data_IF_966223004620
#
_entry.id   IF_966223004620
#
_cell.length_a   1.000
_cell.length_b   1.000
_cell.length_c   1.000
_cell.angle_alpha   90.00
_cell.angle_beta   90.00
_cell.angle_gamma   90.00
#
_symmetry.space_group_name_H-M   'P 1'
#
loop_
_entity.id
_entity.type
_entity.pdbx_description
1 polymer ?
#
# COMPACT_ATOMS: atom_id res chain seq x y z
N UNK A 1 25.41 4.82 1.79
CA UNK A 1 23.53 4.32 1.86
C UNK A 1 23.18 5.35 0.76
N UNK A 2 22.34 4.75 -0.33
CA UNK A 2 21.06 5.64 -0.66
C UNK A 2 19.93 5.11 -0.39
N UNK A 3 18.74 6.38 -0.27
CA UNK A 3 17.49 5.78 0.02
C UNK A 3 16.33 6.58 -0.46
N UNK A 4 15.05 5.64 -1.08
CA UNK A 4 14.38 6.38 -1.78
C UNK A 4 12.78 6.74 -0.52
N UNK A 5 12.03 7.49 -0.71
CA UNK A 5 10.67 7.55 0.28
C UNK A 5 10.11 7.79 -0.96
N UNK A 6 9.01 6.61 -1.42
CA UNK A 6 8.09 7.59 -2.61
C UNK A 6 6.20 7.28 -1.60
N UNK A 7 5.92 8.41 -1.32
CA UNK A 7 4.65 8.22 -1.02
C UNK A 7 3.38 7.69 -2.17
N UNK A 8 2.26 6.89 -1.72
CA UNK A 8 0.81 6.65 -2.76
C UNK A 8 1.51 5.43 -3.74
N UNK A 9 0.81 5.48 -4.51
CA UNK A 9 0.89 4.07 -5.47
C UNK A 9 1.56 3.99 -6.67
N UNK A 10 2.44 5.19 -6.39
CA UNK A 10 3.66 5.86 -7.41
C UNK A 10 4.77 4.32 -6.69
N UNK A 11 4.83 3.95 -5.98
CA UNK A 11 5.83 3.07 -5.52
C UNK A 11 6.23 1.81 -6.62
N UNK A 12 5.26 1.62 -7.37
CA UNK A 12 5.71 0.39 -8.38
C UNK A 12 6.60 0.67 -9.53
N UNK A 13 6.28 2.10 -10.34
CA UNK A 13 7.17 2.56 -11.28
C UNK A 13 8.77 2.64 -10.69
N UNK A 14 8.46 2.94 -9.96
CA UNK A 14 9.99 3.02 -8.62
C UNK A 14 10.49 1.55 -8.66
N UNK A 15 9.90 0.62 -8.22
CA UNK A 15 10.58 -1.00 -7.90
C UNK A 15 10.59 -1.63 -9.14
N UNK A 16 10.50 -1.21 -10.38
CA UNK A 16 10.53 -1.54 -11.95
C UNK A 16 11.50 -1.08 -12.25
N UNK A 17 12.15 0.11 -12.11
CA UNK A 17 13.18 1.47 -12.51
C UNK A 17 14.21 0.51 -11.63
N UNK A 18 14.05 0.22 -10.38
CA UNK A 18 15.47 0.30 -9.22
C UNK A 18 15.54 -1.53 -10.06
N UNK A 19 14.49 -2.17 -10.01
CA UNK A 19 14.74 -3.87 -10.62
C UNK A 19 15.63 -4.06 -11.77
N UNK A 20 15.37 -2.90 -12.79
CA UNK A 20 15.43 -2.59 -14.25
C UNK A 20 16.91 -2.72 -14.12
N UNK A 21 17.40 -1.23 -12.85
CA UNK A 21 19.00 -1.12 -13.33
C UNK A 21 19.93 -1.87 -12.07
N UNK A 22 19.49 -3.02 -11.59
CA UNK A 22 19.87 -4.03 -11.01
C UNK A 22 20.06 -3.57 -9.52
N UNK A 23 19.34 -2.36 -9.33
CA UNK A 23 19.58 -1.67 -7.76
C UNK A 23 18.57 -2.67 -6.62
N UNK A 24 17.88 -3.42 -6.98
CA UNK A 24 16.73 -3.93 -6.15
C UNK A 24 18.03 -4.56 -4.28
N UNK A 25 17.45 -4.00 -3.59
CA UNK A 25 18.23 -4.93 -2.50
C UNK A 25 19.47 -3.73 -1.98
N UNK A 26 19.92 -2.50 -3.06
CA UNK A 26 21.09 -2.17 -2.67
C UNK A 26 20.73 -0.90 -2.42
N UNK A 27 19.38 -0.20 -2.92
CA UNK A 27 19.01 0.79 -2.64
C UNK A 27 18.02 0.99 -1.96
N UNK A 28 17.62 1.65 -0.55
CA UNK A 28 16.92 1.09 0.48
C UNK A 28 15.48 2.61 -0.18
N UNK A 29 14.49 1.00 -0.47
CA UNK A 29 12.95 2.01 -0.27
C UNK A 29 12.20 1.68 0.47
N UNK A 30 11.53 3.12 0.94
CA UNK A 30 10.61 3.25 1.61
C UNK A 30 9.23 4.08 1.24
N UNK A 31 7.95 3.16 1.67
CA UNK A 31 6.69 3.68 0.59
C UNK A 31 5.65 4.20 1.68
N UNK A 32 4.70 4.03 1.41
CA UNK A 32 3.54 4.80 2.68
C UNK A 32 2.17 3.77 1.89
N UNK A 33 2.44 2.61 0.88
CA UNK A 33 0.98 2.03 0.92
C UNK A 33 1.16 0.77 1.19
N UNK A 34 0.27 0.18 0.61
CA UNK A 34 0.01 -1.73 0.88
C UNK A 34 -0.83 -2.21 -0.04
N UNK A 35 -0.63 -2.85 -0.65
CA UNK A 35 -1.59 -3.25 -1.53
C UNK A 35 -0.88 -4.57 -2.45
N UNK A 36 -1.78 -5.34 -2.66
CA UNK A 36 -1.32 -7.12 -3.50
C UNK A 36 -0.03 -6.70 -4.27
N UNK A 37 -0.16 -6.03 -5.24
CA UNK A 37 0.85 -5.63 -6.29
C UNK A 37 2.54 -5.23 -5.58
N UNK A 38 2.39 -4.91 -4.48
CA UNK A 38 3.60 -4.80 -3.70
C UNK A 38 4.48 -6.03 -3.32
N UNK A 39 3.46 -7.01 -3.20
CA UNK A 39 3.85 -8.55 -2.31
C UNK A 39 5.44 -9.24 -2.87
N UNK A 40 5.68 -9.05 -4.41
CA UNK A 40 6.80 -9.57 -5.11
C UNK A 40 7.59 -8.76 -4.52
N UNK A 41 7.88 -7.54 -4.33
CA UNK A 41 9.10 -6.27 -3.96
C UNK A 41 9.01 -6.55 -2.62
N UNK A 42 8.46 -6.95 -1.54
CA UNK A 42 8.86 -6.80 0.11
C UNK A 42 9.25 -8.37 -0.39
N UNK A 43 8.91 -9.20 -0.75
CA UNK A 43 9.57 -10.86 -1.14
C UNK A 43 11.24 -10.59 -1.65
N UNK A 44 11.44 -10.11 -2.82
CA UNK A 44 13.01 -9.76 -3.07
C UNK A 44 13.68 -8.24 -2.37
N UNK A 45 12.97 -8.29 -1.68
CA UNK A 45 13.65 -7.06 -1.11
C UNK A 45 13.87 -5.86 -1.56
N UNK A 46 13.09 -5.17 -2.50
CA UNK A 46 13.16 -4.32 -3.65
C UNK A 46 12.48 -3.22 -2.43
N UNK A 47 11.35 -3.48 -1.73
CA UNK A 47 10.77 -2.47 -0.97
C UNK A 47 11.39 -2.92 0.59
N UNK A 48 12.02 -2.13 1.44
CA UNK A 48 12.03 -2.23 2.69
C UNK A 48 11.20 -2.06 3.76
N UNK A 49 10.94 -1.50 3.58
CA UNK A 49 9.64 -1.04 4.54
C UNK A 49 8.55 -0.36 3.87
N UNK A 50 7.22 0.05 4.38
CA UNK A 50 5.97 0.88 4.14
C UNK A 50 5.37 1.44 5.82
N UNK A 51 5.29 2.81 5.37
CA UNK A 51 4.29 2.97 6.34
C UNK A 51 2.63 3.50 6.19
N UNK A 52 2.01 1.82 6.71
CA UNK A 52 0.21 1.65 6.57
C UNK A 52 -0.18 2.12 7.02
N UNK A 53 -1.27 3.27 6.78
CA UNK A 53 -2.07 4.54 7.15
C UNK A 53 -3.63 3.36 7.74
N UNK A 54 -3.68 2.53 7.50
CA UNK A 54 -4.74 0.88 8.13
C UNK A 54 -6.46 1.89 7.83
N UNK A 55 -6.67 1.89 6.32
CA UNK A 55 -7.72 2.52 5.47
C UNK A 55 -8.70 1.88 6.06
N UNK A 56 -8.77 0.66 6.45
CA UNK A 56 -9.56 -0.26 7.35
C UNK A 56 -10.58 0.13 8.52
N UNK A 57 -9.43 0.23 9.33
CA UNK A 57 -9.72 0.46 10.67
C UNK A 57 -10.39 2.06 10.64
N UNK A 58 -9.45 2.91 9.91
CA UNK A 58 -10.07 4.47 9.90
C UNK A 58 -11.50 4.49 9.22
N UNK A 59 -12.09 3.56 8.26
CA UNK A 59 -13.13 2.72 8.01
C UNK A 59 -14.49 2.46 9.68
N UNK A 60 -13.79 1.54 9.88
CA UNK A 60 -14.73 1.06 11.11
C UNK A 60 -14.91 1.88 11.93
N UNK A 61 -14.01 2.81 12.65
CA UNK A 61 -14.11 3.43 13.28
C UNK A 61 -14.95 5.03 13.38
N UNK A 62 -14.87 5.43 11.38
CA UNK A 62 -15.75 6.30 11.55
C UNK A 62 -16.68 5.63 11.48
N UNK A 63 -17.31 4.55 10.63
CA UNK A 63 -18.99 4.20 10.63
C UNK A 63 -19.47 4.11 12.46
N UNK A 64 -18.28 3.68 13.18
CA UNK A 64 -18.61 3.55 14.84
C UNK A 64 -18.76 4.78 15.26
N UNK A 65 -18.41 5.93 14.63
CA UNK A 65 -18.60 7.22 15.51
C UNK A 65 -19.62 7.69 15.28
N UNK A 66 -20.03 7.35 13.62
CA UNK A 66 -21.59 8.21 12.96
C UNK A 66 -22.88 7.13 13.46
N UNK A 67 -22.56 5.66 13.66
CA UNK A 67 -23.70 5.04 14.48
C UNK A 67 -23.69 5.38 15.78
N UNK A 68 -22.60 5.41 16.70
CA UNK A 68 -22.92 5.99 18.27
C UNK A 68 -23.54 7.39 18.04
N UNK A 69 -23.25 8.86 17.10
CA UNK A 69 -23.84 9.70 17.99
C UNK A 69 -25.26 9.56 17.04
N UNK A 70 -26.19 9.26 16.29
CA UNK A 70 -27.52 8.91 15.68
C UNK A 70 -27.88 8.24 16.77
N UNK A 71 -27.80 7.11 17.18
CA UNK A 71 -28.34 6.04 17.90
C UNK A 71 -28.40 6.91 19.65
N UNK A 72 -26.81 7.02 19.97
CA UNK A 72 -26.75 6.85 21.62
C UNK A 72 -26.35 8.67 21.60
N UNK A 73 -26.72 9.57 20.75
CA UNK A 73 -26.34 11.13 21.11
C UNK A 73 -25.14 11.51 21.24
N UNK A 74 -23.91 10.22 20.58
CA UNK A 74 -22.55 10.71 21.64
C UNK A 74 -21.86 11.93 20.48
N UNK A 75 -20.93 12.56 21.10
CA UNK A 75 -20.62 13.86 20.09
C UNK A 75 -19.52 13.49 19.17
N UNK A 76 -19.70 13.66 17.82
CA UNK A 76 -18.43 13.37 17.39
C UNK A 76 -17.41 14.30 17.35
N UNK A 77 -16.44 13.30 17.30
CA UNK A 77 -14.67 14.01 17.49
C UNK A 77 -14.00 15.24 16.26
N UNK A 78 -13.89 16.19 16.27
CA UNK A 78 -13.44 16.41 14.69
C UNK A 78 -12.34 16.11 14.29
N UNK A 79 -11.54 15.31 15.53
CA UNK A 79 -9.43 14.78 14.72
C UNK A 79 -9.95 13.34 15.74
N UNK A 80 -9.45 12.53 15.13
CA UNK A 80 -9.28 11.14 15.60
C UNK A 80 -8.25 10.62 15.27
N UNK A 81 -6.69 10.10 16.00
CA UNK A 81 -5.40 9.80 15.62
C UNK A 81 -5.96 8.57 15.42
N UNK A 82 -5.31 7.53 14.77
CA UNK A 82 -4.89 5.92 14.45
C UNK A 82 -3.66 5.64 14.23
N UNK A 83 -2.98 4.88 14.84
CA UNK A 83 -1.59 4.82 14.66
C UNK A 83 -1.48 4.01 13.43
N UNK A 84 -0.51 4.89 12.56
CA UNK A 84 0.27 3.82 11.23
C UNK A 84 0.87 2.34 11.52
N UNK A 85 1.27 1.65 10.91
CA UNK A 85 1.81 0.23 11.22
C UNK A 85 2.77 0.28 10.40
N UNK A 86 4.16 0.05 10.70
CA UNK A 86 5.11 -0.40 9.55
C UNK A 86 5.53 -1.54 9.21
N UNK A 87 5.06 -1.96 7.98
CA UNK A 87 5.15 -3.11 7.26
C UNK A 87 6.31 -3.26 6.37
N UNK A 88 6.64 -4.54 7.21
CA UNK A 88 8.16 -5.53 6.57
C UNK A 88 7.98 -7.10 5.73
N UNK A 89 9.09 -7.06 5.17
CA UNK A 89 9.23 -8.65 4.87
C UNK A 89 8.50 -9.44 5.19
N UNK A 90 8.65 -9.48 6.92
CA UNK A 90 8.44 -9.84 7.89
C UNK A 90 6.76 -10.11 8.03
N UNK A 91 6.10 -9.22 8.06
CA UNK A 91 4.82 -8.98 8.26
C UNK A 91 4.16 -8.64 7.65
N UNK A 92 4.00 -8.20 6.84
CA UNK A 92 3.06 -7.98 5.03
C UNK A 92 2.01 -8.43 5.15
N UNK A 93 2.39 -9.87 4.86
CA UNK A 93 1.49 -10.83 4.77
C UNK A 93 0.23 -11.56 5.82
N UNK A 94 0.30 -10.37 7.46
CA UNK A 94 -0.44 -10.26 8.10
C UNK A 94 -1.78 -9.09 7.75
N UNK A 95 -1.08 -8.24 6.84
CA UNK A 95 -2.14 -7.09 6.67
C UNK A 95 -2.93 -7.77 5.25
N UNK A 96 -4.37 -7.21 5.70
CA UNK A 96 -5.39 -7.58 4.84
C UNK A 96 -5.62 -7.36 3.53
N UNK A 97 -5.09 -6.34 3.68
CA UNK A 97 -4.68 -5.59 2.04
C UNK A 97 -3.82 -6.16 1.10
N UNK A 98 -3.46 -7.68 1.33
CA UNK A 98 -2.58 -8.26 0.65
C UNK A 98 -3.15 -9.56 0.82
N UNK A 99 -4.39 -10.25 1.40
CA UNK A 99 -4.96 -11.37 0.84
C UNK A 99 -6.82 -11.05 0.67
N UNK A 100 -6.79 -9.89 0.46
CA UNK A 100 -8.25 -9.77 0.10
C UNK A 100 -8.22 -10.03 -1.65
N UNK A 101 -9.28 -10.72 -1.75
CA UNK A 101 -9.49 -11.23 -3.31
C UNK A 101 -10.84 -10.57 -3.85
N UNK A 102 -10.37 -9.51 -4.74
CA UNK A 102 -11.56 -9.21 -5.85
C UNK A 102 -10.98 -10.50 -6.44
N UNK A 103 -12.53 -10.76 -6.76
CA UNK A 103 -12.74 -12.17 -7.51
C UNK A 103 -12.68 -10.97 -9.24
N UNK A 104 -11.25 -12.01 -10.20
CA UNK A 104 -11.34 -12.07 -11.49
C UNK A 104 -12.11 -10.48 -12.25
N UNK A 105 -10.75 -9.69 -11.98
CA UNK A 105 -10.61 -8.90 -12.88
C UNK A 105 -9.46 -8.80 -13.32
N UNK A 106 -8.86 -9.43 -14.35
CA UNK A 106 -7.95 -9.47 -14.85
C UNK A 106 -7.65 -8.10 -15.86
N UNK A 107 -7.32 -6.75 -14.99
CA UNK A 107 -6.58 -5.92 -16.12
C UNK A 107 -4.91 -6.42 -16.66
N UNK A 108 -5.25 -6.66 -17.39
CA UNK A 108 -4.18 -7.33 -18.38
C UNK A 108 -3.88 -5.55 -18.73
N UNK A 109 -2.90 -5.04 -18.26
CA UNK A 109 -2.03 -4.04 -18.56
C UNK A 109 -1.30 -4.49 -19.78
N UNK A 110 -1.42 -4.27 -20.95
CA UNK A 110 -0.52 -4.73 -22.00
C UNK A 110 0.93 -4.30 -22.12
N UNK A 111 1.37 -4.83 -22.38
CA UNK A 111 2.95 -4.54 -22.51
C UNK A 111 2.96 -3.19 -23.08
N UNK A 112 3.72 -2.60 -23.12
CA UNK A 112 3.60 -1.30 -23.70
C UNK A 112 4.49 -1.51 -24.61
N UNK A 113 4.96 -2.79 -25.60
CA UNK A 113 5.56 -2.68 -27.02
C UNK A 113 4.69 -2.76 -28.36
N UNK A 114 3.13 -2.53 -28.21
CA UNK A 114 2.25 -2.72 -29.17
C UNK A 114 2.08 -0.89 -29.54
N UNK A 115 2.39 -0.23 -29.45
CA UNK A 115 1.71 1.07 -29.96
C UNK A 115 2.44 1.60 -31.27
N UNK A 116 2.25 0.44 -32.04
CA UNK A 116 2.57 0.97 -33.42
C UNK A 116 1.51 0.67 -34.62
N UNK A 117 1.28 1.62 -35.22
CA UNK A 117 0.42 1.83 -36.41
C UNK A 117 -0.98 2.07 -35.76
N UNK A 118 -1.35 3.01 -36.82
CA UNK A 118 -2.91 3.88 -36.77
C UNK A 118 -3.53 4.80 -35.46
#
# INVERSE_FOLDING_TARGET
MAGIYVNTLNCLPVCRALCALGLSGKVALVTSDLFRGMAPYFEKGTIRASVHGRPFVQGQVAMRMVIDNVLNGRPLQRVRYISPHIILRSNFHLCREIHHVEGDGELDFPSLTKLSVW
#
